data_IF_749456834923
#
_entry.id   IF_749456834923
#
_cell.length_a   1.000
_cell.length_b   1.000
_cell.length_c   1.000
_cell.angle_alpha   90.00
_cell.angle_beta   90.00
_cell.angle_gamma   90.00
#
_symmetry.space_group_name_H-M   'P 1'
#
loop_
_entity.id
_entity.type
_entity.pdbx_description
1 polymer ?
#
# COMPACT_ATOMS: atom_id res chain seq x y z
N UNK A 1 -9.42 2.60 2.65
CA UNK A 1 -8.36 2.80 3.06
C UNK A 1 -8.83 2.75 5.04
N UNK A 2 -9.14 2.04 5.68
CA UNK A 2 -8.91 2.43 7.36
C UNK A 2 -7.78 2.40 7.93
N UNK A 3 -7.86 2.69 8.47
CA UNK A 3 -6.00 3.00 9.49
C UNK A 3 -5.50 1.86 9.24
N UNK A 4 -5.91 0.49 9.64
CA UNK A 4 -6.14 -0.72 9.41
C UNK A 4 -5.52 -1.39 8.01
N UNK A 5 -6.44 -0.73 7.43
CA UNK A 5 -5.35 -1.73 5.78
C UNK A 5 -4.62 -0.39 5.25
N UNK A 6 -4.49 0.42 5.49
CA UNK A 6 -3.25 1.51 5.60
C UNK A 6 -2.12 0.91 6.44
N UNK A 7 -2.26 0.53 7.64
CA UNK A 7 -1.02 0.03 8.05
C UNK A 7 -0.34 -1.33 7.58
N UNK A 8 -1.00 -2.21 7.16
CA UNK A 8 -1.03 -3.18 6.22
C UNK A 8 -0.53 -3.22 5.00
N UNK A 9 -0.70 -2.20 4.69
CA UNK A 9 -0.17 -1.71 3.36
C UNK A 9 0.90 -1.03 2.93
N UNK A 10 1.47 -0.43 4.23
CA UNK A 10 2.23 0.18 4.45
C UNK A 10 3.91 -0.56 4.78
N UNK A 11 3.33 -1.44 5.55
CA UNK A 11 4.43 -2.94 6.23
C UNK A 11 4.43 -3.76 4.85
N UNK A 12 3.71 -3.89 4.22
CA UNK A 12 3.64 -4.77 2.75
C UNK A 12 4.77 -4.02 2.55
N UNK A 13 4.22 -2.96 1.55
CA UNK A 13 5.60 -2.35 1.17
C UNK A 13 6.46 -2.16 1.70
N UNK A 14 6.84 -1.69 2.84
CA UNK A 14 8.03 -2.24 3.24
C UNK A 14 8.76 -3.36 3.14
N UNK A 15 8.31 -4.58 3.13
CA UNK A 15 8.32 -5.66 3.50
C UNK A 15 8.58 -6.55 1.81
N UNK A 16 7.59 -6.50 1.42
CA UNK A 16 7.36 -6.97 -0.26
C UNK A 16 8.28 -6.02 -1.32
N UNK A 17 7.71 -4.62 -1.05
CA UNK A 17 8.23 -3.74 -2.47
C UNK A 17 6.77 -3.83 -3.10
N UNK A 18 6.86 -3.15 -4.49
CA UNK A 18 5.86 -3.19 -5.28
C UNK A 18 5.30 -4.06 -5.71
N UNK A 19 5.31 -5.35 -5.31
CA UNK A 19 4.71 -6.53 -5.44
C UNK A 19 2.94 -6.67 -4.81
N UNK A 20 2.35 -5.84 -6.01
CA UNK A 20 0.92 -4.80 -5.68
C UNK A 20 0.22 -6.08 -5.20
N UNK A 21 0.06 -7.42 -6.24
CA UNK A 21 -0.74 -8.74 -5.81
C UNK A 21 -0.25 -9.13 -4.70
N UNK A 22 0.63 -9.52 -4.20
CA UNK A 22 0.46 -9.92 -2.58
C UNK A 22 0.21 -8.85 -2.00
N UNK A 23 0.39 -7.28 -1.89
CA UNK A 23 0.31 -6.69 -0.46
C UNK A 23 -1.68 -6.84 -0.74
N UNK A 24 -2.18 -6.80 -1.93
CA UNK A 24 -3.95 -6.70 -2.13
C UNK A 24 -4.29 -8.29 -1.84
N UNK A 25 -3.39 -8.88 -1.22
CA UNK A 25 -4.00 -10.47 -1.27
C UNK A 25 -3.81 -10.14 0.72
N UNK A 26 -2.11 -9.17 1.23
CA UNK A 26 -2.49 -9.35 2.84
C UNK A 26 -3.62 -9.05 3.36
N UNK A 27 -3.88 -7.52 2.48
CA UNK A 27 -5.27 -6.60 2.52
C UNK A 27 -6.43 -7.16 2.93
N UNK A 28 -6.88 -8.23 1.86
CA UNK A 28 -7.58 -9.34 1.32
C UNK A 28 -9.30 -8.48 1.28
N UNK A 29 -9.26 -7.13 1.27
CA UNK A 29 -10.40 -6.68 0.96
C UNK A 29 -10.57 -5.45 0.19
N UNK A 30 -9.06 -5.29 -0.70
CA UNK A 30 -9.34 -4.49 -1.87
C UNK A 30 -8.38 -5.13 -3.12
N UNK A 31 -9.09 -5.00 -3.68
CA UNK A 31 -8.10 -5.83 -5.61
C UNK A 31 -6.84 -5.23 -5.20
N UNK A 32 -6.05 -5.59 -6.48
CA UNK A 32 -4.49 -4.88 -6.62
C UNK A 32 -4.64 -3.93 -7.64
N UNK A 33 -5.74 -3.62 -8.29
CA UNK A 33 -5.75 -2.44 -8.95
C UNK A 33 -6.31 -1.36 -8.00
N UNK A 34 -7.41 -1.80 -6.96
CA UNK A 34 -7.49 -0.10 -6.06
C UNK A 34 -5.76 -0.12 -5.52
N UNK A 35 -4.89 -1.16 -5.11
CA UNK A 35 -4.00 -1.52 -4.41
C UNK A 35 -2.69 -0.14 -5.13
N UNK A 36 -3.20 -0.73 -6.55
CA UNK A 36 -1.53 0.53 -7.24
C UNK A 36 -2.39 1.61 -7.17
N UNK A 37 -3.88 2.11 -7.55
CA UNK A 37 -4.59 3.72 -7.61
C UNK A 37 -4.14 3.87 -5.98
N UNK A 38 -3.91 3.42 -4.97
CA UNK A 38 -3.80 3.80 -3.53
C UNK A 38 -2.12 4.31 -3.26
N UNK A 39 -1.58 3.19 -4.61
CA UNK A 39 0.06 3.68 -4.28
C UNK A 39 0.62 4.97 -4.72
N UNK A 40 -0.47 4.85 -6.01
CA UNK A 40 -0.15 6.51 -6.58
C UNK A 40 -0.40 7.67 -5.98
N UNK A 41 -1.61 7.50 -5.60
CA UNK A 41 -2.09 9.06 -4.29
C UNK A 41 -1.19 9.03 -2.97
N UNK A 42 -0.43 7.41 -2.23
CA UNK A 42 0.26 7.70 -1.00
C UNK A 42 1.85 8.17 -1.47
N UNK A 43 2.07 7.83 -2.83
CA UNK A 43 3.59 8.34 -3.10
C UNK A 43 3.49 10.05 -3.11
N UNK A 44 2.07 10.51 -3.60
CA UNK A 44 2.35 12.00 -3.64
C UNK A 44 2.67 12.56 -1.93
N UNK A 45 2.46 12.00 -1.01
CA UNK A 45 1.61 12.15 0.46
C UNK A 45 3.40 12.57 1.19
N UNK A 46 3.46 13.24 2.45
CA UNK A 46 4.92 12.71 2.95
C UNK A 46 4.98 12.12 3.95
N UNK A 47 4.41 10.89 3.63
CA UNK A 47 4.63 9.33 4.18
C UNK A 47 5.73 8.70 2.55
N UNK A 48 5.14 9.18 2.07
CA UNK A 48 6.64 8.48 0.72
C UNK A 48 7.62 9.42 1.06
N UNK A 49 7.70 10.32 1.36
CA UNK A 49 9.02 11.71 1.63
C UNK A 49 10.09 10.94 2.59
N UNK A 50 9.25 10.64 3.49
CA UNK A 50 10.08 10.13 4.94
C UNK A 50 10.73 8.26 4.37
N UNK A 51 9.77 8.09 3.49
CA UNK A 51 10.48 6.60 3.24
C UNK A 51 11.21 6.88 1.85
N UNK A 52 12.44 8.02 1.63
CA UNK A 52 13.05 8.71 0.36
C UNK A 52 14.22 9.01 1.50
#
# INVERSE_FOLDING_TARGET
WSPYEIAIFEGSMLHYGKEFRVISRQIGTKTTRDVIDFYYIWKKTDHYKKWK
#
